data_IF_525606443837
#
_entry.id   IF_525606443837
#
_cell.length_a   1.000
_cell.length_b   1.000
_cell.length_c   1.000
_cell.angle_alpha   90.00
_cell.angle_beta   90.00
_cell.angle_gamma   90.00
#
_symmetry.space_group_name_H-M   'P 1'
#
loop_
_entity.id
_entity.type
_entity.pdbx_description
1 polymer ?
#
# COMPACT_ATOMS: atom_id res chain seq x y z
N UNK A 1 -18.28 19.88 2.91
CA UNK A 1 -19.23 18.69 1.68
C UNK A 1 -19.36 17.34 2.68
N UNK A 2 -20.86 17.14 2.57
CA UNK A 2 -20.63 15.91 3.76
C UNK A 2 -19.94 14.66 2.88
N UNK A 3 -19.20 14.02 3.58
CA UNK A 3 -18.70 12.85 2.91
C UNK A 3 -19.80 12.11 2.13
N UNK A 4 -19.71 11.39 1.11
CA UNK A 4 -20.49 10.58 0.52
C UNK A 4 -20.28 9.15 1.22
N UNK A 5 -21.11 8.26 0.96
CA UNK A 5 -21.42 7.43 2.05
C UNK A 5 -20.26 6.50 0.78
N UNK A 6 -19.16 6.01 1.11
CA UNK A 6 -18.53 4.84 0.63
C UNK A 6 -19.17 3.61 1.06
N UNK A 7 -18.73 2.30 -0.23
CA UNK A 7 -19.01 1.26 0.33
C UNK A 7 -18.72 0.51 2.02
N UNK A 8 -17.25 0.69 2.39
CA UNK A 8 -16.76 0.70 3.52
C UNK A 8 -17.22 1.15 4.67
N UNK A 9 -17.61 2.72 4.78
CA UNK A 9 -18.66 3.47 5.69
C UNK A 9 -19.84 2.90 5.89
N UNK A 10 -20.24 2.20 4.83
CA UNK A 10 -21.41 1.91 5.14
C UNK A 10 -21.58 0.55 5.48
N UNK A 11 -20.61 -0.56 5.26
CA UNK A 11 -20.39 -1.77 6.43
C UNK A 11 -19.70 -1.43 7.25
N UNK A 12 -19.45 -0.41 8.13
CA UNK A 12 -18.81 -0.14 9.22
C UNK A 12 -19.68 0.32 10.31
N UNK A 13 -20.69 1.01 9.63
CA UNK A 13 -21.70 1.80 9.78
C UNK A 13 -22.86 0.18 10.26
N UNK A 14 -23.10 -0.65 9.28
CA UNK A 14 -23.83 -1.91 9.68
C UNK A 14 -23.50 -2.54 10.34
N UNK A 15 -21.93 -3.17 10.65
CA UNK A 15 -21.55 -3.80 11.86
C UNK A 15 -21.73 -3.31 13.02
N UNK A 16 -21.56 -1.58 13.31
CA UNK A 16 -21.86 -0.95 14.31
C UNK A 16 -23.20 -1.23 14.56
N UNK A 17 -24.39 -0.76 14.06
CA UNK A 17 -25.35 -0.73 14.28
C UNK A 17 -26.26 -2.29 14.83
N UNK A 18 -25.46 -3.44 13.96
CA UNK A 18 -26.07 -4.57 14.65
C UNK A 18 -25.14 -5.23 16.28
N UNK A 19 -23.94 -4.24 16.20
CA UNK A 19 -23.38 -4.83 17.66
C UNK A 19 -24.23 -4.77 18.98
N UNK A 20 -25.30 -3.40 18.65
CA UNK A 20 -26.05 -2.79 20.01
C UNK A 20 -27.08 -4.06 19.89
N UNK A 21 -27.64 -4.52 18.89
CA UNK A 21 -28.91 -5.49 18.43
C UNK A 21 -28.88 -6.63 18.40
N UNK A 22 -27.59 -7.23 18.11
CA UNK A 22 -27.00 -8.97 18.36
C UNK A 22 -27.54 -9.08 20.10
N UNK A 23 -28.11 -10.40 20.25
CA UNK A 23 -28.92 -11.30 20.47
C UNK A 23 -28.06 -12.38 21.87
N UNK A 24 -26.93 -12.47 21.12
CA UNK A 24 -26.41 -14.01 21.57
C UNK A 24 -24.67 -13.35 21.00
N UNK A 25 -23.84 -14.05 22.43
CA UNK A 25 -22.57 -13.33 23.13
C UNK A 25 -21.64 -14.06 22.07
N UNK A 26 -22.13 -14.95 21.05
CA UNK A 26 -20.88 -15.21 20.17
C UNK A 26 -21.12 -14.25 18.66
N UNK A 27 -22.47 -14.10 18.43
CA UNK A 27 -22.48 -12.54 17.40
C UNK A 27 -21.72 -11.18 17.67
N UNK A 28 -22.26 -10.90 18.95
CA UNK A 28 -21.10 -9.66 19.64
C UNK A 28 -19.30 -9.78 19.38
N UNK A 29 -19.31 -10.85 19.72
CA UNK A 29 -17.73 -11.40 19.95
C UNK A 29 -17.13 -11.11 18.67
N UNK A 30 -18.06 -11.56 16.86
CA UNK A 30 -17.53 -11.51 16.00
C UNK A 30 -17.39 -10.28 15.56
N UNK A 31 -18.95 -9.23 16.27
CA UNK A 31 -18.89 -8.16 15.69
C UNK A 31 -18.06 -7.31 16.10
N UNK A 32 -17.57 -7.65 17.29
CA UNK A 32 -16.33 -6.69 18.19
C UNK A 32 -15.19 -6.78 17.13
N UNK A 33 -14.52 -7.94 16.95
CA UNK A 33 -13.75 -8.18 15.82
C UNK A 33 -13.71 -7.71 14.88
N UNK A 34 -14.66 -7.64 14.10
CA UNK A 34 -14.77 -6.72 12.80
C UNK A 34 -14.38 -5.33 13.29
N UNK A 35 -15.14 -4.91 13.93
CA UNK A 35 -15.17 -3.43 14.48
C UNK A 35 -13.53 -2.83 14.41
N UNK A 36 -13.02 -3.84 15.46
CA UNK A 36 -11.37 -3.47 15.98
C UNK A 36 -10.62 -3.69 14.62
N UNK A 37 -10.79 -4.32 13.47
CA UNK A 37 -9.95 -4.97 12.33
C UNK A 37 -10.35 -3.80 11.73
N UNK A 38 -11.37 -3.52 11.65
CA UNK A 38 -11.83 -2.05 10.78
C UNK A 38 -10.95 -0.56 10.91
N UNK A 39 -11.22 -0.29 12.29
CA UNK A 39 -10.00 0.32 12.88
C UNK A 39 -8.87 0.87 12.40
N UNK A 40 -8.09 -0.78 12.86
CA UNK A 40 -6.62 -1.03 12.83
C UNK A 40 -6.32 -0.46 11.25
N UNK A 41 -7.34 -1.22 9.92
CA UNK A 41 -7.15 -1.37 8.72
C UNK A 41 -7.32 0.55 8.15
N UNK A 42 -8.29 1.20 8.72
CA UNK A 42 -8.33 2.35 8.59
C UNK A 42 -6.73 3.19 8.66
N UNK A 43 -6.33 3.07 9.62
CA UNK A 43 -5.19 3.61 10.02
C UNK A 43 -4.09 2.68 9.66
N UNK A 44 -3.84 1.56 8.95
CA UNK A 44 -2.80 1.38 8.41
C UNK A 44 -2.75 1.72 6.65
N UNK A 45 -4.04 1.76 6.13
CA UNK A 45 -4.69 2.52 4.65
C UNK A 45 -3.41 3.91 4.84
N UNK A 46 -4.09 4.65 5.91
CA UNK A 46 -3.75 5.90 6.14
C UNK A 46 -2.08 5.89 5.95
N UNK A 47 -1.17 5.06 7.03
CA UNK A 47 -0.09 4.45 7.14
C UNK A 47 1.02 3.86 5.75
N UNK A 48 -0.06 3.24 5.01
CA UNK A 48 0.29 2.79 3.86
C UNK A 48 0.18 3.15 2.26
N UNK A 49 -0.68 4.33 2.08
CA UNK A 49 -0.71 5.53 1.93
C UNK A 49 0.30 5.99 1.94
N UNK A 50 0.91 7.35 2.73
CA UNK A 50 1.57 7.80 3.00
C UNK A 50 3.14 7.41 2.90
N UNK A 51 3.20 5.97 2.98
CA UNK A 51 4.98 4.71 3.28
C UNK A 51 5.04 4.81 1.13
N UNK A 52 3.51 4.38 0.71
CA UNK A 52 3.60 4.38 -0.71
C UNK A 52 3.82 5.55 -1.43
N UNK A 53 3.39 6.94 -1.29
CA UNK A 53 3.67 8.20 -2.04
C UNK A 53 5.21 8.76 -1.63
N UNK A 54 5.81 7.91 -0.10
CA UNK A 54 6.69 8.63 -0.11
C UNK A 54 8.01 7.75 -1.22
N UNK A 55 7.87 6.20 -1.53
CA UNK A 55 8.54 5.61 -2.19
C UNK A 55 8.33 5.59 -3.43
N UNK A 56 7.13 6.00 -3.86
CA UNK A 56 7.23 6.68 -5.60
C UNK A 56 7.54 7.67 -5.64
N UNK A 57 8.37 8.56 -4.81
CA UNK A 57 8.79 10.02 -4.64
C UNK A 57 10.31 9.80 -4.89
N UNK A 58 10.96 9.07 -4.36
CA UNK A 58 11.94 7.67 -4.40
C UNK A 58 12.14 7.46 -5.52
N UNK A 59 11.40 6.57 -6.29
CA UNK A 59 11.69 5.56 -7.46
C UNK A 59 11.41 6.64 -8.48
N UNK A 60 10.39 8.03 -8.61
CA UNK A 60 10.71 8.72 -9.57
C UNK A 60 11.91 9.52 -9.57
N UNK A 61 12.14 10.10 -8.53
CA UNK A 61 13.59 10.67 -8.99
C UNK A 61 14.91 9.93 -9.52
N UNK A 62 15.02 8.33 -8.78
CA UNK A 62 15.78 7.29 -9.01
C UNK A 62 15.41 7.44 -10.66
N UNK A 63 13.90 6.58 -10.89
CA UNK A 63 13.98 7.44 -12.68
C UNK A 63 14.57 8.44 -13.66
N UNK A 64 14.36 9.58 -12.96
CA UNK A 64 14.93 11.02 -13.03
C UNK A 64 16.35 11.09 -13.52
N UNK A 65 16.86 10.34 -12.55
CA UNK A 65 18.71 10.52 -12.55
C UNK A 65 19.07 9.65 -13.97
N UNK A 66 18.51 8.25 -13.51
CA UNK A 66 18.68 7.06 -15.09
C UNK A 66 18.53 7.83 -16.08
N UNK A 67 16.95 8.03 -16.56
CA UNK A 67 17.35 9.17 -17.90
C UNK A 67 18.20 10.19 -17.98
N UNK A 68 18.48 10.83 -17.47
CA UNK A 68 19.97 11.50 -17.40
C UNK A 68 21.27 11.18 -17.79
N UNK A 69 21.62 9.65 -16.43
CA UNK A 69 22.88 9.18 -17.19
C UNK A 69 22.51 8.53 -18.78
N UNK A 70 21.54 7.75 -19.04
CA UNK A 70 21.08 7.40 -20.03
C UNK A 70 21.56 8.26 -20.94
N UNK A 71 20.65 9.74 -21.43
CA UNK A 71 21.00 11.13 -22.30
C UNK A 71 22.53 10.78 -22.21
N UNK A 72 23.51 10.52 -21.45
CA UNK A 72 25.01 11.04 -20.81
C UNK A 72 25.60 10.12 -21.84
N UNK A 73 25.48 8.46 -21.46
CA UNK A 73 25.59 7.45 -22.02
C UNK A 73 25.45 7.37 -24.23
N UNK A 74 24.50 8.36 -24.33
CA UNK A 74 24.24 8.44 -25.61
C UNK A 74 25.37 9.36 -26.17
N UNK A 75 25.52 10.68 -25.48
CA UNK A 75 26.75 11.00 -25.70
C UNK A 75 28.03 10.83 -25.88
N UNK A 76 28.46 9.52 -24.79
CA UNK A 76 29.05 9.01 -25.33
C UNK A 76 29.68 7.67 -26.60
N UNK A 77 28.19 7.39 -26.77
CA UNK A 77 28.22 6.75 -28.00
C UNK A 77 28.49 7.67 -29.55
N UNK A 78 28.39 8.56 -29.07
CA UNK A 78 28.13 9.32 -30.61
C UNK A 78 29.70 9.75 -30.15
N UNK A 79 30.45 10.04 -29.53
CA UNK A 79 31.75 10.75 -28.74
C UNK A 79 32.01 12.02 -29.14
N UNK A 80 30.58 12.96 -28.58
CA UNK A 80 30.23 13.88 -27.97
C UNK A 80 30.95 14.11 -26.11
N UNK A 81 30.77 13.31 -25.99
CA UNK A 81 31.15 13.36 -24.32
C UNK A 81 32.53 12.26 -24.18
N UNK A 82 33.03 12.79 -23.46
CA UNK A 82 34.29 11.76 -22.70
C UNK A 82 33.54 10.85 -21.34
N UNK A 83 33.44 9.57 -22.05
CA UNK A 83 33.24 8.42 -21.47
C UNK A 83 33.98 8.23 -19.42
N UNK A 84 33.23 8.02 -18.84
CA UNK A 84 33.93 8.49 -17.80
C UNK A 84 33.18 6.98 -16.54
N UNK A 85 33.50 6.01 -16.01
CA UNK A 85 33.23 4.71 -15.49
C UNK A 85 32.92 4.75 -14.42
N UNK A 86 33.13 5.84 -13.69
CA UNK A 86 32.02 6.33 -12.50
C UNK A 86 30.57 6.41 -13.12
N UNK A 87 29.80 6.86 -13.90
CA UNK A 87 28.83 7.22 -14.70
C UNK A 87 27.82 5.78 -14.62
N UNK A 88 28.55 4.77 -15.50
CA UNK A 88 28.63 3.34 -15.48
C UNK A 88 27.89 2.58 -14.15
N UNK A 89 29.22 2.50 -13.20
CA UNK A 89 28.73 2.18 -11.77
C UNK A 89 27.32 2.95 -10.95
N UNK A 90 27.45 4.29 -11.59
CA UNK A 90 26.31 5.12 -11.11
C UNK A 90 24.85 4.50 -11.33
N UNK A 91 24.46 3.92 -12.70
CA UNK A 91 23.90 3.27 -13.56
C UNK A 91 23.33 2.11 -12.45
N UNK A 92 24.52 1.22 -12.51
CA UNK A 92 24.40 0.18 -11.60
C UNK A 92 23.65 -0.24 -10.12
N UNK A 93 24.51 1.23 -9.74
CA UNK A 93 23.74 1.67 -8.38
C UNK A 93 22.59 1.96 -8.36
N UNK A 94 22.17 2.75 -8.84
CA UNK A 94 20.78 3.31 -9.09
C UNK A 94 19.94 2.18 -9.55
N UNK A 95 20.03 1.06 -10.57
CA UNK A 95 19.53 0.12 -10.67
C UNK A 95 19.09 -0.97 -9.52
N UNK A 96 19.96 -1.16 -8.52
CA UNK A 96 19.86 -1.84 -7.58
C UNK A 96 19.01 -1.01 -6.50
N UNK A 97 18.88 0.24 -6.40
CA UNK A 97 18.66 1.48 -5.56
C UNK A 97 17.24 1.45 -6.23
N UNK A 98 16.44 1.20 -7.14
CA UNK A 98 15.18 0.83 -7.72
C UNK A 98 14.71 -0.42 -7.21
N UNK A 99 15.61 -1.47 -7.73
CA UNK A 99 14.92 -2.50 -7.51
C UNK A 99 14.71 -2.83 -6.30
N UNK A 100 15.02 -2.20 -5.12
CA UNK A 100 15.00 -2.27 -3.73
C UNK A 100 14.14 -1.29 -2.89
N UNK A 101 13.38 -0.20 -4.03
CA UNK A 101 12.52 0.94 -3.44
C UNK A 101 10.98 0.35 -4.08
N UNK A 102 11.17 -0.60 -5.45
CA UNK A 102 9.93 -1.50 -5.48
C UNK A 102 9.89 -2.41 -5.05
N UNK A 103 10.49 -3.66 -4.12
CA UNK A 103 10.21 -4.82 -3.41
C UNK A 103 9.68 -3.94 -2.21
N UNK A 104 10.21 -2.79 -1.23
CA UNK A 104 9.57 -2.11 -0.19
C UNK A 104 8.05 -1.47 -0.63
N UNK A 105 7.70 -1.37 -1.73
CA UNK A 105 6.44 -0.79 -2.42
C UNK A 105 5.52 -2.01 -2.45
N UNK A 106 6.25 -2.72 -2.92
CA UNK A 106 5.25 -4.48 -3.10
C UNK A 106 4.92 -5.04 -1.43
N UNK A 107 6.05 -4.79 -0.76
CA UNK A 107 6.13 -5.39 0.82
C UNK A 107 4.71 -4.82 1.58
N UNK A 108 5.01 -2.84 1.07
CA UNK A 108 3.70 -2.16 1.67
C UNK A 108 2.43 -2.28 1.56
N UNK A 109 2.28 -2.68 -0.13
CA UNK A 109 1.08 -3.02 -0.76
C UNK A 109 0.42 -4.77 0.16
N UNK A 110 1.39 -5.83 0.16
CA UNK A 110 0.96 -6.85 0.28
C UNK A 110 0.59 -6.76 1.84
N UNK A 111 1.14 -6.18 3.21
CA UNK A 111 0.84 -5.89 4.43
C UNK A 111 -0.95 -5.41 4.36
N UNK A 112 -0.97 -4.63 3.22
CA UNK A 112 -2.14 -3.84 3.26
C UNK A 112 -3.18 -4.81 2.72
N UNK A 113 -3.08 -5.53 1.90
CA UNK A 113 -4.37 -6.50 1.31
C UNK A 113 -4.25 -7.55 2.41
N UNK A 114 -3.28 -8.14 3.27
CA UNK A 114 -3.01 -9.03 4.03
C UNK A 114 -4.18 -8.48 5.36
N UNK A 115 -4.29 -7.08 5.91
CA UNK A 115 -4.82 -6.56 6.53
C UNK A 115 -6.41 -6.44 6.23
N UNK A 116 -6.55 -6.34 4.46
CA UNK A 116 -7.92 -6.06 4.02
C UNK A 116 -8.58 -7.93 4.05
N UNK A 117 -7.90 -8.68 3.39
CA UNK A 117 -7.97 -9.72 3.46
C UNK A 117 -8.61 -10.42 5.36
N UNK A 118 -7.96 -10.57 6.30
CA UNK A 118 -8.03 -10.56 7.38
C UNK A 118 -9.56 -10.21 8.09
N UNK A 119 -10.05 -8.15 7.33
CA UNK A 119 -11.27 -7.69 7.88
C UNK A 119 -12.24 -8.88 7.19
N UNK A 120 -11.95 -8.65 5.79
CA UNK A 120 -12.94 -9.72 4.74
C UNK A 120 -13.46 -10.94 5.94
N UNK A 121 -12.63 -11.96 6.10
CA UNK A 121 -12.98 -13.00 6.54
C UNK A 121 -13.74 -12.48 7.86
N UNK A 122 -13.59 -12.29 8.88
CA UNK A 122 -14.12 -11.69 9.93
C UNK A 122 -15.75 -11.28 9.38
N UNK A 123 -15.64 -10.52 8.60
CA UNK A 123 -17.65 -10.19 7.89
C UNK A 123 -18.13 -11.26 7.30
N UNK A 124 -16.99 -12.25 6.66
CA UNK A 124 -17.86 -13.29 5.94
C UNK A 124 -18.09 -14.51 7.49
N UNK A 125 -17.15 -14.40 8.18
CA UNK A 125 -17.43 -15.39 9.31
C UNK A 125 -18.99 -14.79 10.15
N UNK A 126 -19.12 -13.24 10.10
CA UNK A 126 -20.19 -12.94 10.48
C UNK A 126 -21.66 -13.10 9.73
N UNK A 127 -21.28 -13.06 8.42
CA UNK A 127 -22.85 -12.97 7.36
C UNK A 127 -22.90 -14.37 7.53
N UNK A 128 -22.17 -15.59 7.33
CA UNK A 128 -22.29 -16.82 7.17
C UNK A 128 -22.79 -17.89 8.74
N UNK A 129 -21.91 -17.51 10.22
CA UNK A 129 -22.73 -17.85 11.13
C UNK A 129 -23.69 -17.74 11.52
N UNK A 130 -24.35 -19.40 11.80
CA UNK A 130 -25.65 -18.89 12.22
C UNK A 130 -25.82 -19.14 13.76
N UNK A 131 -26.78 -17.40 14.06
CA UNK A 131 -26.59 -17.27 15.81
C UNK A 131 -28.24 -17.58 16.37
#
# INVERSE_FOLDING_TARGET
MPLQPTPENILHKTLHDRFYTAKTIGERAILSLALQAYAALKEQRQEAESRSRAILREINHSESQLASLSSLFDRYLQGSAKYNPDDARMMDSLGDKLTSQENRLRIVKSDLADAEQRFAQLVTAWATTRF
#
